data_IF_087025949648
#
_entry.id   IF_087025949648
#
_cell.length_a   1.000
_cell.length_b   1.000
_cell.length_c   1.000
_cell.angle_alpha   90.00
_cell.angle_beta   90.00
_cell.angle_gamma   90.00
#
_symmetry.space_group_name_H-M   'P 1'
#
loop_
_entity.id
_entity.type
_entity.pdbx_description
1 polymer ?
#
# COMPACT_ATOMS: atom_id res chain seq x y z
N UNK A 1 16.12 -3.06 -3.12
CA UNK A 1 15.19 -2.37 -3.53
C UNK A 1 13.50 -1.48 -2.44
N UNK A 2 13.39 -0.72 -2.34
CA UNK A 2 12.69 -0.56 -1.01
C UNK A 2 10.85 -1.47 -1.52
N UNK A 3 10.48 -2.39 -0.47
CA UNK A 3 9.19 -2.96 -0.79
C UNK A 3 8.40 -2.02 0.08
N UNK A 4 6.86 -2.18 -0.72
CA UNK A 4 5.91 -1.02 -0.21
C UNK A 4 4.43 -2.08 -0.36
N UNK A 5 3.74 -2.30 0.99
CA UNK A 5 2.17 -2.79 0.26
C UNK A 5 1.48 -1.56 0.29
N UNK A 6 0.70 -1.20 -0.42
CA UNK A 6 -0.37 0.01 -0.28
C UNK A 6 -1.70 -0.60 -0.31
N UNK A 7 -2.61 0.40 0.88
CA UNK A 7 -3.61 0.14 0.98
C UNK A 7 -4.55 0.74 -0.41
N UNK A 8 -5.68 0.54 -0.68
CA UNK A 8 -6.58 0.98 -1.63
C UNK A 8 -7.16 2.21 -1.11
N UNK A 9 -6.66 2.41 -0.04
CA UNK A 9 -6.49 4.22 -0.39
C UNK A 9 -5.83 5.20 -0.64
N UNK A 10 -5.11 4.97 -0.88
CA UNK A 10 -3.40 5.64 -1.19
C UNK A 10 -3.56 5.47 -3.13
N UNK A 11 -4.53 4.58 -3.58
CA UNK A 11 -4.71 4.34 -5.01
C UNK A 11 -5.82 5.59 -5.16
N UNK A 12 -6.75 5.42 -4.59
CA UNK A 12 -7.99 6.50 -4.77
C UNK A 12 -7.51 8.02 -4.20
N UNK A 13 -6.69 8.19 -3.68
CA UNK A 13 -6.05 10.03 -2.98
C UNK A 13 -5.18 10.13 -4.01
N UNK A 14 -4.51 9.21 -4.53
CA UNK A 14 -3.51 9.45 -5.72
C UNK A 14 -4.50 9.59 -7.14
N UNK A 15 -5.71 9.16 -7.66
CA UNK A 15 -6.44 9.49 -8.36
C UNK A 15 -6.77 10.77 -8.39
N UNK A 16 -7.35 10.82 -7.21
CA UNK A 16 -8.35 12.06 -7.02
C UNK A 16 -7.35 13.25 -6.90
N UNK A 17 -5.85 12.91 -6.47
CA UNK A 17 -4.99 14.19 -6.50
C UNK A 17 -3.77 13.87 -7.01
N UNK A 18 -3.12 14.51 -8.11
CA UNK A 18 -1.75 14.22 -8.50
C UNK A 18 -0.51 14.82 -7.85
N UNK A 19 -1.21 15.85 -6.93
CA UNK A 19 0.24 16.18 -6.49
C UNK A 19 0.34 15.96 -5.08
N UNK A 20 -0.63 15.15 -4.87
CA UNK A 20 -0.72 14.13 -3.07
C UNK A 20 0.56 13.65 -3.28
N UNK A 21 1.36 13.28 -1.85
CA UNK A 21 1.92 11.93 -1.34
C UNK A 21 1.59 10.81 -1.58
N UNK A 22 0.43 10.55 -2.25
CA UNK A 22 -0.03 9.14 -2.46
C UNK A 22 0.35 9.22 -4.44
N UNK A 23 -0.11 10.36 -4.81
CA UNK A 23 0.42 10.16 -6.43
C UNK A 23 1.90 9.88 -6.88
N UNK A 24 2.43 10.87 -5.73
CA UNK A 24 4.37 10.61 -5.45
C UNK A 24 4.96 9.44 -5.41
N UNK A 25 3.93 8.75 -4.16
CA UNK A 25 4.25 6.81 -4.13
C UNK A 25 4.20 6.32 -5.36
N UNK A 26 3.02 6.61 -6.19
CA UNK A 26 2.52 5.46 -7.48
C UNK A 26 3.56 6.21 -8.59
N UNK A 27 3.76 7.35 -8.72
CA UNK A 27 4.89 7.49 -9.66
C UNK A 27 6.05 6.82 -9.46
N UNK A 28 6.48 6.64 -8.08
CA UNK A 28 7.97 5.93 -7.73
C UNK A 28 8.12 4.49 -8.27
N UNK A 29 6.82 3.82 -7.78
CA UNK A 29 6.19 2.17 -7.97
C UNK A 29 6.10 2.29 -9.47
N UNK A 30 5.57 2.99 -10.32
CA UNK A 30 5.99 3.35 -11.96
C UNK A 30 7.32 3.60 -12.52
N UNK A 31 7.59 4.20 -11.75
CA UNK A 31 9.58 4.44 -12.31
C UNK A 31 10.06 3.28 -11.48
N UNK A 32 9.88 2.21 -11.04
CA UNK A 32 10.16 1.15 -10.29
C UNK A 32 11.36 1.43 -9.44
N UNK A 33 11.21 2.84 -8.74
CA UNK A 33 12.23 3.09 -7.52
C UNK A 33 11.49 2.62 -6.23
N UNK A 34 10.61 2.17 -6.17
CA UNK A 34 9.57 1.21 -5.28
C UNK A 34 9.09 -0.35 -5.61
N UNK A 35 8.87 -1.20 -5.03
CA UNK A 35 8.36 -2.77 -5.44
C UNK A 35 6.99 -2.35 -4.60
N UNK A 36 6.44 -2.58 -5.52
CA UNK A 36 4.39 -2.57 -5.20
C UNK A 36 4.62 -4.23 -4.64
N UNK A 37 4.75 -4.65 -3.26
CA UNK A 37 4.38 -5.84 -3.72
C UNK A 37 2.55 -6.20 -3.31
N UNK A 38 2.20 -7.38 -3.63
CA UNK A 38 1.02 -7.45 -3.68
C UNK A 38 0.74 -9.04 -3.88
N UNK A 39 -0.37 -9.16 -3.46
CA UNK A 39 -1.19 -11.01 -3.48
C UNK A 39 -2.33 -10.67 -4.42
N UNK A 40 -2.91 -11.64 -4.52
CA UNK A 40 -4.31 -11.71 -5.60
C UNK A 40 -5.36 -10.99 -4.78
N UNK A 41 -5.35 -11.40 -3.26
CA UNK A 41 -6.36 -10.84 -1.77
C UNK A 41 -6.45 -9.15 -2.18
N UNK A 42 -5.22 -8.71 -2.07
CA UNK A 42 -4.81 -7.29 -2.29
C UNK A 42 -5.47 -6.62 -3.24
N UNK A 43 -4.87 -6.95 -4.46
CA UNK A 43 -4.87 -6.75 -6.32
C UNK A 43 -6.88 -6.84 -6.05
N UNK A 44 -7.38 -7.81 -6.35
CA UNK A 44 -8.76 -8.39 -6.28
C UNK A 44 -9.72 -6.78 -5.64
N UNK A 45 -8.94 -6.61 -4.27
CA UNK A 45 -9.71 -5.74 -3.36
C UNK A 45 -9.45 -4.23 -4.01
N UNK A 46 -8.49 -3.85 -4.12
CA UNK A 46 -7.60 -2.56 -5.16
C UNK A 46 -8.78 -2.06 -6.57
N UNK A 47 -8.82 -3.23 -7.14
CA UNK A 47 -9.55 -3.33 -8.38
C UNK A 47 -10.97 -3.00 -7.82
N UNK A 48 -11.59 -3.72 -7.22
CA UNK A 48 -13.26 -3.85 -6.47
C UNK A 48 -13.58 -2.34 -6.43
N UNK A 49 -12.66 -1.65 -5.29
CA UNK A 49 -13.30 -0.39 -5.12
C UNK A 49 -13.03 0.68 -5.84
N UNK A 50 -11.45 0.68 -6.97
CA UNK A 50 -11.74 1.45 -7.93
C UNK A 50 -12.64 1.62 -9.08
N UNK A 51 -13.32 -0.01 -9.06
CA UNK A 51 -14.35 0.29 -9.87
C UNK A 51 -15.54 0.97 -9.92
N UNK A 52 -15.65 0.81 -8.55
CA UNK A 52 -16.79 1.76 -8.07
C UNK A 52 -17.08 3.14 -7.58
N UNK A 53 -15.47 3.81 -8.16
CA UNK A 53 -15.31 5.19 -7.92
C UNK A 53 -14.94 6.01 -9.09
N UNK A 54 -16.06 6.31 -9.76
CA UNK A 54 -15.65 7.63 -10.46
C UNK A 54 -14.71 8.87 -10.46
N UNK A 55 -13.93 9.29 -10.96
CA UNK A 55 -13.46 8.94 -12.27
C UNK A 55 -12.40 7.61 -12.77
N UNK A 56 -12.40 7.17 -11.56
CA UNK A 56 -11.41 6.23 -11.65
C UNK A 56 -11.29 5.32 -11.72
N UNK A 57 -10.23 4.33 -13.12
CA UNK A 57 -10.32 3.41 -13.73
C UNK A 57 -8.95 2.66 -13.74
N UNK A 58 -9.49 1.75 -13.17
CA UNK A 58 -8.62 0.37 -13.00
C UNK A 58 -7.50 0.17 -14.18
N UNK A 59 -7.52 0.70 -15.28
CA UNK A 59 -6.63 0.70 -16.09
C UNK A 59 -5.42 1.19 -15.75
N UNK A 60 -6.14 2.53 -15.13
CA UNK A 60 -4.53 3.63 -14.88
C UNK A 60 -3.29 3.07 -13.61
N UNK A 61 -4.16 2.11 -12.96
CA UNK A 61 -3.52 1.49 -11.72
C UNK A 61 -2.76 -0.26 -12.06
N UNK A 62 -3.57 -0.77 -13.25
CA UNK A 62 -3.43 -2.21 -13.15
C UNK A 62 -1.69 -2.71 -13.79
N UNK A 63 -1.05 -1.60 -14.40
CA UNK A 63 0.42 -1.82 -15.08
C UNK A 63 1.21 -1.99 -13.71
N UNK A 64 0.61 -1.49 -12.37
CA UNK A 64 1.98 -0.55 -11.08
C UNK A 64 1.72 -2.75 -10.59
N UNK A 65 0.62 -3.41 -10.95
CA UNK A 65 0.59 -5.08 -9.93
C UNK A 65 1.91 -5.85 -11.03
N UNK A 66 2.74 -5.63 -11.47
CA UNK A 66 3.65 -6.57 -11.49
C UNK A 66 4.14 -7.56 -11.22
N UNK A 67 3.76 -8.76 -12.04
CA UNK A 67 4.41 -10.19 -11.70
C UNK A 67 5.34 -10.07 -11.10
N UNK A 68 6.99 -9.75 -11.14
CA UNK A 68 7.76 -10.18 -10.49
C UNK A 68 8.14 -9.85 -8.97
N UNK A 69 6.67 -8.70 -8.38
CA UNK A 69 6.42 -8.38 -7.39
C UNK A 69 5.30 -8.82 -6.55
N UNK A 70 5.08 -10.33 -7.54
CA UNK A 70 3.41 -10.58 -6.88
C UNK A 70 4.38 -11.88 -6.02
N UNK A 71 2.94 -12.12 -4.60
CA UNK A 71 3.62 -13.27 -3.37
C UNK A 71 2.69 -14.10 -3.46
N UNK A 72 2.58 -15.36 -3.40
CA UNK A 72 2.28 -16.44 -3.39
C UNK A 72 2.50 -17.23 -2.39
N UNK A 73 3.26 -17.18 -1.10
CA UNK A 73 3.29 -17.36 -0.19
C UNK A 73 1.88 -17.15 0.88
N UNK A 74 2.12 -17.57 1.92
CA UNK A 74 1.10 -17.93 2.84
C UNK A 74 1.49 -16.32 3.66
N UNK A 75 -0.17 -15.70 3.99
CA UNK A 75 -0.53 -14.50 4.91
C UNK A 75 -1.80 -14.78 5.68
N UNK A 76 -1.15 -14.50 6.95
CA UNK A 76 -1.83 -14.75 7.83
C UNK A 76 -2.96 -13.72 8.89
N UNK A 77 -3.78 -13.34 7.53
CA UNK A 77 -4.84 -11.59 8.42
C UNK A 77 -5.45 -11.85 9.87
N UNK A 78 -5.87 -13.97 10.05
CA UNK A 78 -6.29 -13.92 10.89
C UNK A 78 -5.98 -13.41 12.31
N UNK A 79 -4.32 -13.06 12.28
CA UNK A 79 -3.18 -12.52 13.56
C UNK A 79 -3.65 -11.09 13.99
N UNK A 80 -4.05 -10.28 12.97
CA UNK A 80 -4.21 -8.75 12.80
C UNK A 80 -5.59 -8.64 13.87
N UNK A 81 -6.13 -9.38 15.32
CA UNK A 81 -7.20 -8.88 15.81
C UNK A 81 -7.40 -7.40 16.36
N UNK A 82 -6.25 -6.81 16.42
CA UNK A 82 -6.41 -5.47 16.43
C UNK A 82 -6.63 -4.07 15.19
N UNK A 83 -7.02 -5.00 14.49
CA UNK A 83 -7.08 -4.04 12.84
C UNK A 83 -8.98 -4.50 13.21
N UNK A 84 -9.62 -3.33 13.37
CA UNK A 84 -11.09 -3.98 13.49
C UNK A 84 -12.23 -4.41 12.29
N UNK A 85 -11.58 -3.79 11.11
CA UNK A 85 -11.92 -4.09 10.02
C UNK A 85 -11.21 -5.15 9.11
N UNK A 86 -11.62 -6.30 9.35
CA UNK A 86 -11.20 -8.01 8.70
C UNK A 86 -10.63 -7.73 7.49
N UNK A 87 -11.34 -6.88 6.73
CA UNK A 87 -11.04 -6.41 5.50
C UNK A 87 -9.23 -5.75 5.38
N UNK A 88 -8.95 -5.19 6.15
CA UNK A 88 -7.83 -4.02 6.07
C UNK A 88 -6.77 -5.42 6.85
N UNK A 89 -6.68 -6.50 7.31
CA UNK A 89 -6.19 -7.31 7.88
C UNK A 89 -5.00 -7.75 6.76
N UNK A 90 -5.62 -8.01 5.46
CA UNK A 90 -5.37 -8.44 4.25
C UNK A 90 -3.87 -7.75 4.08
N UNK A 91 -3.76 -6.70 4.09
CA UNK A 91 -2.80 -5.79 3.91
C UNK A 91 -1.56 -5.51 4.62
N UNK A 92 -2.17 -5.53 6.03
CA UNK A 92 -0.68 -5.84 7.61
C UNK A 92 -0.59 -6.87 7.26
N UNK A 93 -1.04 -8.26 6.98
CA UNK A 93 -0.31 -9.49 6.74
C UNK A 93 0.46 -9.89 5.36
N UNK A 94 0.13 -9.05 4.64
CA UNK A 94 1.23 -8.86 3.51
C UNK A 94 2.29 -8.27 4.21
N UNK A 95 2.15 -6.75 4.37
CA UNK A 95 3.64 -6.24 4.65
C UNK A 95 4.18 -6.71 5.49
N UNK A 96 4.01 -7.98 6.76
CA UNK A 96 4.45 -8.53 7.37
C UNK A 96 4.99 -9.68 6.91
N UNK A 97 4.76 -10.80 6.15
CA UNK A 97 5.08 -11.79 5.39
C UNK A 97 6.33 -11.35 4.60
N UNK A 98 6.14 -10.13 3.75
CA UNK A 98 7.08 -9.48 2.94
C UNK A 98 8.33 -8.47 3.30
N UNK A 99 8.34 -7.95 4.38
CA UNK A 99 8.99 -7.25 5.36
C UNK A 99 8.83 -5.55 4.97
N UNK A 100 7.90 -5.54 4.08
CA UNK A 100 7.36 -4.52 3.34
C UNK A 100 7.05 -3.42 4.82
N UNK A 101 7.02 -1.82 4.19
CA UNK A 101 5.88 -0.85 4.81
C UNK A 101 4.64 -0.77 4.06
N UNK A 102 3.48 -1.19 5.15
CA UNK A 102 2.22 -0.57 4.33
C UNK A 102 2.51 0.67 4.95
N UNK A 103 1.70 1.30 3.43
CA UNK A 103 1.16 2.55 3.30
C UNK A 103 -0.19 2.78 3.27
N UNK A 104 -0.89 3.62 4.31
CA UNK A 104 -2.02 3.38 4.65
C UNK A 104 -2.74 4.96 4.69
N UNK A 105 -3.66 5.51 4.68
CA UNK A 105 -4.07 6.69 5.16
C UNK A 105 -5.90 6.50 6.63
N UNK A 106 -5.95 5.38 6.44
CA UNK A 106 -6.87 4.63 7.70
C UNK A 106 -6.17 4.79 8.83
N UNK A 107 -7.44 6.30 9.76
CA UNK A 107 -7.33 6.32 10.90
C UNK A 107 -6.91 5.13 11.84
N UNK A 108 -7.80 4.13 11.90
CA UNK A 108 -7.72 2.88 12.75
C UNK A 108 -6.40 2.01 12.45
N UNK A 109 -6.10 2.09 11.23
CA UNK A 109 -5.03 0.53 11.34
C UNK A 109 -4.03 1.70 11.37
N UNK A 110 -3.98 2.88 11.39
CA UNK A 110 -2.68 4.39 11.95
C UNK A 110 -2.95 3.77 13.68
N UNK A 111 -3.82 3.74 14.51
CA UNK A 111 -3.80 3.69 15.65
C UNK A 111 -3.52 2.56 16.23
N UNK A 112 -3.39 1.51 15.52
CA UNK A 112 -3.08 0.35 16.18
C UNK A 112 -1.67 0.03 15.59
N UNK A 113 -1.03 0.70 14.92
CA UNK A 113 -0.12 0.31 13.94
C UNK A 113 1.29 0.02 14.80
N UNK A 114 1.34 0.51 16.13
CA UNK A 114 2.56 -0.07 17.24
C UNK A 114 2.41 -1.13 17.79
N UNK A 115 1.31 -1.71 17.66
CA UNK A 115 1.18 -3.54 18.33
C UNK A 115 1.06 -4.17 16.85
N UNK A 116 1.08 -4.07 15.91
CA UNK A 116 0.93 -4.80 14.16
C UNK A 116 2.30 -5.41 14.14
N UNK A 117 3.29 -5.54 14.88
CA UNK A 117 4.79 -5.72 14.13
C UNK A 117 5.06 -5.41 12.69
N UNK A 118 4.24 -4.79 12.01
CA UNK A 118 4.83 -3.95 10.75
C UNK A 118 4.92 -2.58 10.51
N UNK A 119 5.80 -2.17 10.07
CA UNK A 119 6.04 -0.71 9.78
C UNK A 119 4.59 -0.34 8.79
N UNK A 120 3.60 0.84 9.57
CA UNK A 120 2.70 1.50 9.30
C UNK A 120 3.13 3.01 8.76
N UNK A 121 2.99 3.23 7.81
CA UNK A 121 2.76 5.08 8.02
C UNK A 121 1.61 5.31 6.88
N UNK A 122 1.83 6.92 7.13
CA UNK A 122 0.51 7.60 5.98
C UNK A 122 1.62 7.97 4.78
N UNK A 123 0.86 7.96 3.75
CA UNK A 123 1.88 8.28 2.27
C UNK A 123 3.03 9.79 2.49
N UNK A 124 1.94 10.64 3.75
CA UNK A 124 3.14 11.71 3.68
C UNK A 124 4.37 11.25 4.57
N UNK A 125 4.48 10.72 5.66
CA UNK A 125 5.43 10.39 6.88
C UNK A 125 6.12 9.31 5.57
N UNK A 126 5.53 7.99 5.05
CA UNK A 126 6.32 7.16 3.94
C UNK A 126 7.45 8.69 2.83
N UNK A 127 6.78 8.92 2.20
CA UNK A 127 7.18 9.96 1.19
C UNK A 127 8.30 10.65 1.71
N UNK A 128 8.01 11.91 3.01
CA UNK A 128 9.01 12.36 4.12
C UNK A 128 10.74 11.64 4.24
N UNK A 129 10.15 10.38 4.76
CA UNK A 129 11.38 9.60 5.36
C UNK A 129 12.24 9.30 4.01
N UNK A 130 11.46 9.18 2.88
CA UNK A 130 12.19 7.90 1.61
C UNK A 130 12.84 9.52 1.05
N UNK A 131 12.20 11.12 0.88
CA UNK A 131 13.19 12.28 0.57
C UNK A 131 14.27 12.36 1.42
N UNK A 132 14.34 12.45 2.54
CA UNK A 132 15.41 12.67 3.53
C UNK A 132 16.62 11.29 3.31
N UNK A 133 15.91 10.27 2.74
CA UNK A 133 16.98 8.71 2.87
C UNK A 133 18.24 9.32 1.51
N UNK A 134 16.78 9.30 0.40
CA UNK A 134 17.96 10.20 -1.32
C UNK A 134 18.52 11.54 -1.16
N UNK A 135 18.37 12.38 -0.24
CA UNK A 135 19.19 13.27 0.45
C UNK A 135 20.15 13.31 0.75
N UNK A 136 20.44 12.24 1.68
CA UNK A 136 21.49 12.07 2.54
C UNK A 136 22.50 11.20 1.83
N UNK A 137 22.20 10.92 0.06
CA UNK A 137 23.37 10.22 -0.10
C UNK A 137 24.18 10.70 -1.29
#
# INVERSE_FOLDING_TARGET
>A
MMKVVLDTNVFVAAGFNSHSHAAQIIGAVRAGRLALVWNEETRSETQHILEKIPPLAWSDFAPLFREVDRYDGVTEPERFLEVSDPDDRKFAALALAVGATLVTQDEHLLSVRDSLGVTVQTARGFWERMAAANLGA
#
